data_IF_411065283980
#
_entry.id   IF_411065283980
#
_cell.length_a   1.000
_cell.length_b   1.000
_cell.length_c   1.000
_cell.angle_alpha   90.00
_cell.angle_beta   90.00
_cell.angle_gamma   90.00
#
_symmetry.space_group_name_H-M   'P 1'
#
loop_
_entity.id
_entity.type
_entity.pdbx_description
1 polymer ?
#
# COMPACT_ATOMS: atom_id res chain seq x y z
N UNK A 1 10.49 -9.93 3.99
CA UNK A 1 9.99 -9.29 2.40
C UNK A 1 8.65 -9.65 2.54
N UNK A 2 7.78 -8.30 3.12
CA UNK A 2 6.87 -7.91 2.54
C UNK A 2 5.99 -8.61 1.26
N UNK A 3 4.37 -8.71 1.07
CA UNK A 3 3.86 -9.28 0.17
C UNK A 3 2.71 -8.53 0.45
N UNK A 4 1.51 -8.55 -1.07
CA UNK A 4 0.09 -8.41 -0.95
C UNK A 4 -0.90 -9.41 0.16
N UNK A 5 0.31 -10.17 0.78
CA UNK A 5 -0.84 -10.90 1.69
C UNK A 5 -0.36 -10.71 2.95
N UNK A 6 0.32 -9.63 2.94
CA UNK A 6 0.89 -9.41 4.47
C UNK A 6 0.02 -8.68 5.25
N UNK A 7 -0.51 -8.86 6.38
CA UNK A 7 -0.99 -8.28 7.54
C UNK A 7 -0.54 -6.56 7.31
N UNK A 8 0.61 -6.28 7.58
CA UNK A 8 1.04 -4.90 7.54
C UNK A 8 0.67 -4.35 6.15
N UNK A 9 0.62 -5.03 4.87
CA UNK A 9 0.72 -4.29 3.46
C UNK A 9 -0.88 -3.61 4.00
N UNK A 10 -2.05 -5.18 3.62
CA UNK A 10 -3.47 -4.70 4.09
C UNK A 10 -3.86 -3.29 4.71
N UNK A 11 -3.28 -3.33 5.86
CA UNK A 11 -3.52 -2.43 6.93
C UNK A 11 -3.21 -0.70 6.28
N UNK A 12 -1.80 -1.12 5.60
CA UNK A 12 -1.60 0.17 4.71
C UNK A 12 -2.71 0.86 3.72
N UNK A 13 -3.13 -0.27 3.14
CA UNK A 13 -3.47 -0.12 2.14
C UNK A 13 -5.14 0.34 1.90
N UNK A 14 -5.62 -0.01 3.26
CA UNK A 14 -6.66 0.07 4.18
C UNK A 14 -7.09 1.46 4.62
N UNK A 15 -5.65 1.51 5.31
CA UNK A 15 -5.71 3.25 6.08
C UNK A 15 -5.54 4.62 4.83
N UNK A 16 -5.02 3.98 3.69
CA UNK A 16 -4.91 4.75 2.61
C UNK A 16 -6.18 5.22 1.75
N UNK A 17 -7.10 3.84 1.37
CA UNK A 17 -8.87 4.22 0.94
C UNK A 17 -9.49 4.80 1.81
N UNK A 18 -8.70 4.30 3.38
CA UNK A 18 -10.00 5.82 4.36
C UNK A 18 -9.66 6.64 4.36
N UNK A 19 -8.24 7.00 3.70
CA UNK A 19 -8.28 8.43 3.73
C UNK A 19 -7.45 9.14 5.16
N UNK A 20 -6.75 8.54 5.83
CA UNK A 20 -6.28 8.40 6.99
C UNK A 20 -4.98 8.63 6.90
N UNK A 21 -4.53 8.01 5.80
CA UNK A 21 -2.86 8.55 5.40
C UNK A 21 -2.96 8.45 3.10
N UNK A 22 -2.07 8.98 3.10
CA UNK A 22 -1.88 9.58 2.06
C UNK A 22 -0.68 8.16 1.62
N UNK A 23 -0.66 8.09 0.27
CA UNK A 23 0.41 7.00 -0.31
C UNK A 23 1.96 7.99 0.05
N UNK A 24 2.53 8.93 0.17
CA UNK A 24 3.33 9.57 -0.01
C UNK A 24 3.48 9.12 1.78
N UNK A 25 3.06 8.92 2.82
CA UNK A 25 2.81 8.63 4.25
C UNK A 25 3.57 7.01 4.49
N UNK A 26 3.61 6.38 3.16
CA UNK A 26 3.75 4.70 3.56
C UNK A 26 5.41 4.91 3.74
N UNK A 27 5.88 4.42 5.01
CA UNK A 27 6.99 4.34 5.30
C UNK A 27 8.33 3.46 4.36
N UNK A 28 9.07 4.12 4.10
CA UNK A 28 10.56 3.33 2.74
C UNK A 28 11.05 2.23 3.76
N UNK A 29 10.54 1.08 4.23
CA UNK A 29 10.65 -0.13 5.30
C UNK A 29 10.88 -1.00 4.39
N UNK A 30 12.00 -1.34 3.93
CA UNK A 30 12.41 -2.86 2.92
C UNK A 30 11.51 -2.28 1.80
N UNK A 31 10.74 -3.70 1.27
CA UNK A 31 10.20 -3.47 -0.01
C UNK A 31 8.60 -3.29 0.30
N UNK A 32 7.91 -2.66 1.93
CA UNK A 32 6.99 -2.40 2.16
C UNK A 32 6.08 -0.93 1.18
N UNK A 33 6.59 -0.02 0.95
CA UNK A 33 6.21 0.80 -0.20
C UNK A 33 6.08 0.76 -1.48
N UNK A 34 6.95 0.21 -2.14
CA UNK A 34 6.65 -0.59 -3.29
C UNK A 34 5.65 -1.43 -3.33
N UNK A 35 5.05 -2.65 -2.34
CA UNK A 35 4.27 -3.30 -2.90
C UNK A 35 2.82 -2.49 -2.09
N UNK A 36 2.61 -1.99 -1.52
CA UNK A 36 1.47 -0.81 -1.16
C UNK A 36 1.58 -0.23 -2.73
N UNK A 37 2.10 0.22 -2.95
CA UNK A 37 2.30 1.79 -4.14
C UNK A 37 1.41 0.63 -5.36
N UNK A 38 2.47 -0.58 -5.55
CA UNK A 38 1.96 -1.58 -6.73
C UNK A 38 0.40 -1.88 -6.26
N UNK A 39 -0.08 -2.36 -5.54
CA UNK A 39 -1.27 -2.65 -5.32
C UNK A 39 -2.38 -1.35 -5.73
N UNK A 40 -1.94 -0.47 -5.02
CA UNK A 40 -2.78 1.36 -5.29
C UNK A 40 -2.73 1.29 -6.76
N UNK A 41 -1.84 0.90 -7.64
CA UNK A 41 -1.66 1.37 -8.97
C UNK A 41 -2.24 0.34 -10.14
N UNK A 42 -2.36 -0.82 -9.30
CA UNK A 42 -3.62 -1.52 -9.74
C UNK A 42 -4.67 -1.08 -10.30
N UNK A 43 -5.09 -0.99 -9.15
CA UNK A 43 -6.67 -0.73 -8.89
C UNK A 43 -7.27 0.81 -9.18
N UNK A 44 -6.03 1.64 -10.00
CA UNK A 44 -6.26 2.91 -10.52
C UNK A 44 -6.45 2.30 -11.86
N UNK A 45 -5.30 1.28 -12.29
CA UNK A 45 -5.34 1.16 -13.86
C UNK A 45 -6.58 0.24 -14.18
N UNK A 46 -7.59 -0.14 -13.46
CA UNK A 46 -8.51 -1.00 -13.70
C UNK A 46 -9.84 -0.18 -13.62
N UNK A 47 -9.69 0.90 -14.20
CA UNK A 47 -10.99 2.54 -13.94
C UNK A 47 -11.22 2.50 -15.16
#
# INVERSE_FOLDING_TARGET
MFTENSIIVKNWVDLIRKGTFTRDQVPALGNLQEVVFLILDKEESDV
#
